data_IF_146282728568
#
_entry.id   IF_146282728568
#
_cell.length_a   1.000
_cell.length_b   1.000
_cell.length_c   1.000
_cell.angle_alpha   90.00
_cell.angle_beta   90.00
_cell.angle_gamma   90.00
#
_symmetry.space_group_name_H-M   'P 1'
#
loop_
_entity.id
_entity.type
_entity.pdbx_description
1 polymer ?
#
# COMPACT_ATOMS: atom_id res chain seq x y z
N UNK A 1 -30.59 -14.33 8.82
CA UNK A 1 -29.18 -14.28 8.40
C UNK A 1 -28.35 -14.88 9.33
N UNK A 2 -26.89 -15.39 9.15
CA UNK A 2 -26.26 -15.71 10.21
C UNK A 2 -24.99 -15.14 10.01
N UNK A 3 -24.42 -14.30 11.13
CA UNK A 3 -23.17 -13.13 10.31
C UNK A 3 -22.10 -13.71 11.44
N UNK A 4 -21.00 -13.72 10.70
CA UNK A 4 -19.55 -14.02 11.36
C UNK A 4 -19.01 -13.22 11.20
N UNK A 5 -17.89 -13.04 11.87
CA UNK A 5 -16.97 -11.84 12.26
C UNK A 5 -15.92 -12.58 11.67
N UNK A 6 -14.88 -12.05 10.47
CA UNK A 6 -13.98 -12.70 9.68
C UNK A 6 -13.28 -11.48 9.61
N UNK A 7 -11.97 -11.91 9.67
CA UNK A 7 -10.73 -11.06 9.40
C UNK A 7 -10.28 -11.31 7.91
N UNK A 8 -9.83 -10.07 7.31
CA UNK A 8 -9.30 -9.75 5.90
C UNK A 8 -7.83 -10.65 5.95
N UNK A 9 -7.58 -11.49 4.81
CA UNK A 9 -6.34 -11.69 4.82
C UNK A 9 -5.19 -11.54 4.47
N UNK A 10 -5.55 -10.00 3.50
CA UNK A 10 -5.08 -8.56 3.08
C UNK A 10 -4.37 -8.15 4.34
N UNK A 11 -4.76 -7.46 4.98
CA UNK A 11 -5.02 -6.26 5.50
C UNK A 11 -5.26 -6.26 7.51
N UNK A 12 -6.06 -7.51 7.59
CA UNK A 12 -6.18 -8.23 8.61
C UNK A 12 -7.49 -7.32 9.55
N UNK A 13 -8.18 -6.48 8.78
CA UNK A 13 -9.45 -5.96 9.20
C UNK A 13 -10.21 -6.49 9.32
N UNK A 14 -11.55 -6.67 10.46
CA UNK A 14 -12.09 -7.27 10.78
C UNK A 14 -13.61 -6.68 10.51
N UNK A 15 -14.40 -7.60 9.57
CA UNK A 15 -15.83 -7.26 9.37
C UNK A 15 -16.93 -8.24 9.42
N UNK A 16 -18.00 -7.96 10.09
CA UNK A 16 -19.37 -8.67 10.92
C UNK A 16 -19.98 -8.87 9.18
N UNK A 17 -19.72 -10.31 8.37
CA UNK A 17 -20.45 -10.52 7.39
C UNK A 17 -20.89 -12.02 7.25
N UNK A 18 -22.14 -11.84 6.48
CA UNK A 18 -23.16 -13.03 6.40
C UNK A 18 -22.34 -13.88 5.80
N UNK A 19 -22.43 -15.34 6.36
CA UNK A 19 -21.83 -16.75 5.81
C UNK A 19 -22.05 -16.41 3.75
N UNK A 20 -22.91 -16.39 3.05
CA UNK A 20 -23.34 -16.00 1.57
C UNK A 20 -22.08 -15.49 1.25
N UNK A 21 -22.05 -13.94 1.84
CA UNK A 21 -21.03 -13.05 1.36
C UNK A 21 -19.95 -13.55 1.30
N UNK A 22 -19.89 -13.84 2.47
CA UNK A 22 -18.66 -14.83 2.99
C UNK A 22 -17.96 -15.54 1.85
N UNK A 23 -18.99 -16.88 1.23
CA UNK A 23 -18.70 -17.86 0.45
C UNK A 23 -18.28 -17.05 -1.18
N UNK A 24 -19.53 -15.72 -1.33
CA UNK A 24 -19.46 -15.46 -2.98
C UNK A 24 -18.10 -14.73 -2.73
N UNK A 25 -17.40 -13.63 -1.90
CA UNK A 25 -16.17 -13.35 -2.13
C UNK A 25 -15.08 -14.03 -2.26
N UNK A 26 -14.81 -15.27 -1.50
CA UNK A 26 -13.89 -16.53 -1.62
C UNK A 26 -13.83 -17.04 -2.81
N UNK A 27 -15.51 -17.02 -3.53
CA UNK A 27 -15.44 -17.58 -4.50
C UNK A 27 -14.71 -16.73 -5.88
N UNK A 28 -14.93 -15.67 -5.70
CA UNK A 28 -14.25 -14.04 -6.84
C UNK A 28 -13.03 -14.00 -6.26
N UNK A 29 -12.46 -14.30 -5.43
CA UNK A 29 -11.03 -14.19 -4.85
C UNK A 29 -10.15 -15.19 -4.55
N UNK A 30 -10.10 -16.21 -5.33
CA UNK A 30 -9.25 -17.25 -5.29
C UNK A 30 -9.10 -18.28 -3.73
N UNK A 31 -10.23 -18.27 -3.50
CA UNK A 31 -10.29 -18.65 -2.04
C UNK A 31 -10.19 -18.16 -0.81
N UNK A 32 -9.48 -16.50 -1.11
CA UNK A 32 -9.54 -15.85 0.10
C UNK A 32 -10.10 -15.16 0.24
N UNK A 33 -10.86 -15.01 1.62
CA UNK A 33 -11.29 -13.32 2.19
C UNK A 33 -10.83 -12.27 2.20
N UNK A 34 -11.29 -11.23 1.32
CA UNK A 34 -11.16 -10.09 1.42
C UNK A 34 -12.01 -9.18 1.89
N UNK A 35 -11.89 -7.93 2.77
CA UNK A 35 -12.60 -7.02 2.92
C UNK A 35 -13.13 -5.90 1.96
N UNK A 36 -14.01 -5.46 1.99
CA UNK A 36 -14.42 -4.44 0.80
C UNK A 36 -13.74 -4.03 0.51
N UNK A 37 -12.71 -3.11 0.98
CA UNK A 37 -11.36 -2.04 0.52
C UNK A 37 -10.58 -2.74 -0.19
N UNK A 38 -10.59 -3.95 0.14
CA UNK A 38 -8.88 -4.70 -0.49
C UNK A 38 -9.95 -5.55 -1.98
N UNK A 39 -11.24 -5.55 -2.04
CA UNK A 39 -11.85 -6.22 -3.13
C UNK A 39 -12.06 -5.24 -3.91
N UNK A 40 -12.27 -4.25 -4.13
CA UNK A 40 -12.40 -2.92 -4.37
C UNK A 40 -10.83 -3.05 -5.29
N UNK A 41 -9.74 -2.72 -4.23
CA UNK A 41 -8.86 -2.58 -4.93
C UNK A 41 -8.15 -3.73 -5.76
N UNK A 42 -8.42 -4.78 -5.48
CA UNK A 42 -8.07 -6.24 -6.93
C UNK A 42 -8.99 -5.97 -7.68
N UNK A 43 -9.89 -5.36 -7.84
CA UNK A 43 -10.57 -5.21 -8.94
C UNK A 43 -10.07 -4.29 -10.06
N UNK A 44 -10.03 -2.96 -9.23
CA UNK A 44 -9.24 -1.91 -9.88
C UNK A 44 -8.08 -2.34 -10.56
N UNK A 45 -7.10 -2.82 -10.17
CA UNK A 45 -5.91 -3.18 -10.66
C UNK A 45 -6.27 -4.58 -11.67
N UNK A 46 -6.99 -4.90 -11.48
CA UNK A 46 -7.75 -6.24 -12.81
C UNK A 46 -8.20 -5.25 -14.09
N UNK A 47 -8.94 -4.45 -13.76
CA UNK A 47 -9.61 -3.50 -15.20
C UNK A 47 -8.54 -2.66 -15.78
N UNK A 48 -7.31 -1.58 -14.78
CA UNK A 48 -6.16 -1.37 -15.42
C UNK A 48 -4.85 -1.31 -16.14
N UNK A 49 -4.95 -3.20 -16.20
CA UNK A 49 -3.87 -3.42 -16.87
C UNK A 49 -4.02 -3.76 -18.29
N UNK A 50 -2.78 -3.20 -19.25
CA UNK A 50 -2.78 -3.09 -20.56
C UNK A 50 -2.37 -4.95 -20.63
N UNK A 51 -2.30 -5.59 -19.77
CA UNK A 51 -2.36 -7.05 -20.05
C UNK A 51 -3.24 -7.36 -19.22
N UNK A 52 -4.34 -8.51 -19.35
CA UNK A 52 -5.04 -9.61 -18.79
C UNK A 52 -4.33 -10.30 -17.91
N UNK A 53 -4.09 -10.02 -16.55
CA UNK A 53 -3.50 -10.65 -15.78
C UNK A 53 -4.68 -11.27 -15.21
N UNK A 54 -4.30 -12.87 -14.46
CA UNK A 54 -5.16 -13.40 -14.02
C UNK A 54 -6.04 -12.91 -12.51
N UNK A 55 -6.98 -13.65 -12.50
CA UNK A 55 -7.71 -13.02 -10.88
C UNK A 55 -6.56 -13.62 -9.56
N UNK A 56 -6.02 -14.44 -10.18
CA UNK A 56 -4.95 -15.22 -8.84
C UNK A 56 -3.42 -13.81 -8.43
N UNK A 57 -3.21 -13.72 -9.94
CA UNK A 57 -1.97 -12.72 -10.34
C UNK A 57 -2.60 -11.13 -9.18
N UNK A 58 -3.16 -10.91 -9.49
CA UNK A 58 -3.95 -9.33 -8.88
C UNK A 58 -4.43 -9.94 -7.21
N UNK A 59 -4.84 -11.14 -7.12
CA UNK A 59 -4.88 -11.08 -5.39
C UNK A 59 -3.20 -10.96 -4.88
N UNK A 60 -2.70 -11.53 -5.53
CA UNK A 60 -1.44 -11.96 -5.10
C UNK A 60 -0.72 -10.48 -4.56
N UNK A 61 -0.40 -9.89 -6.45
CA UNK A 61 -0.14 -8.79 -6.39
C UNK A 61 -0.51 -7.63 -5.04
N UNK A 62 -1.49 -7.09 -4.91
CA UNK A 62 -2.32 -6.39 -4.08
C UNK A 62 -1.82 -6.78 -2.37
N UNK A 63 -1.82 -8.56 -2.22
CA UNK A 63 -1.65 -8.97 -0.96
C UNK A 63 0.06 -8.21 -0.70
N UNK A 64 0.81 -8.91 -1.59
CA UNK A 64 2.51 -8.22 -1.31
C UNK A 64 2.06 -6.85 -1.48
N UNK A 65 1.37 -5.89 -1.67
CA UNK A 65 1.65 -4.41 -1.50
C UNK A 65 0.91 -3.95 -0.34
N UNK A 66 0.26 -4.98 0.15
CA UNK A 66 -0.61 -4.89 1.61
C UNK A 66 0.49 -5.32 2.51
N UNK A 67 1.06 -6.00 2.34
CA UNK A 67 1.80 -6.21 3.23
C UNK A 67 3.04 -5.67 3.88
N UNK A 68 3.75 -4.68 2.38
CA UNK A 68 4.63 -3.96 3.30
C UNK A 68 4.22 -3.03 3.54
N UNK A 69 3.07 -2.81 4.39
CA UNK A 69 1.96 -1.26 4.45
C UNK A 69 1.90 -1.54 6.27
N UNK A 70 1.59 -3.10 6.13
CA UNK A 70 0.92 -3.21 7.60
C UNK A 70 1.72 -2.77 8.66
N UNK A 71 2.96 -2.29 8.73
CA UNK A 71 3.71 -1.62 9.43
C UNK A 71 2.71 -0.15 10.45
N UNK A 72 2.91 -0.07 11.55
CA UNK A 72 2.46 0.97 11.83
C UNK A 72 3.46 2.30 11.34
N UNK A 73 2.06 3.09 10.88
CA UNK A 73 2.33 4.26 10.64
C UNK A 73 3.78 5.11 11.39
N UNK A 74 3.62 5.06 12.32
CA UNK A 74 4.74 5.96 13.39
C UNK A 74 5.85 5.04 13.09
N UNK A 75 6.58 3.85 12.98
CA UNK A 75 7.24 3.64 12.42
C UNK A 75 7.82 3.60 11.61
N UNK A 76 7.26 4.43 10.01
CA UNK A 76 7.61 4.52 9.03
C UNK A 76 8.19 6.17 9.42
N UNK A 77 7.47 7.28 10.43
CA UNK A 77 7.58 8.14 10.60
C UNK A 77 9.14 8.45 11.46
N UNK A 78 9.26 7.35 11.98
CA UNK A 78 10.24 7.61 13.04
C UNK A 78 11.83 6.65 11.93
N UNK A 79 11.33 5.98 11.07
CA UNK A 79 12.42 5.50 10.11
C UNK A 79 12.99 6.56 9.07
N UNK A 80 11.89 7.79 8.93
CA UNK A 80 11.99 9.03 8.19
C UNK A 80 12.94 10.09 9.17
N UNK A 81 12.81 9.64 10.42
CA UNK A 81 13.28 11.07 10.97
C UNK A 81 15.05 10.15 11.09
N UNK A 82 14.87 9.29 11.83
CA UNK A 82 16.25 8.37 11.84
C UNK A 82 16.98 8.59 10.65
N UNK A 83 16.80 8.71 9.38
CA UNK A 83 17.42 8.89 7.92
C UNK A 83 17.99 9.88 8.25
N UNK A 84 16.63 11.19 8.35
CA UNK A 84 17.57 12.63 8.68
C UNK A 84 18.23 13.02 9.09
N UNK A 85 18.28 12.11 10.63
CA UNK A 85 19.32 12.20 11.93
C UNK A 85 21.06 11.55 11.13
N UNK A 86 20.71 11.13 10.86
CA UNK A 86 22.27 9.94 10.18
C UNK A 86 23.09 10.86 8.76
N UNK A 87 22.04 11.26 8.16
CA UNK A 87 22.22 12.50 7.25
C UNK A 87 22.82 12.93 7.42
N UNK A 88 22.55 14.12 8.92
CA UNK A 88 22.62 14.88 9.45
C UNK A 88 24.47 14.84 10.20
N UNK A 89 24.14 13.62 10.43
CA UNK A 89 25.40 13.07 11.01
C UNK A 89 26.27 13.16 10.25
N UNK A 90 26.25 12.78 8.85
CA UNK A 90 27.48 12.50 8.23
C UNK A 90 28.13 13.93 7.27
N UNK A 91 27.37 14.78 7.34
CA UNK A 91 27.53 15.68 6.59
C UNK A 91 28.33 16.64 7.63
N UNK A 92 28.70 16.46 9.22
CA UNK A 92 29.82 16.65 10.29
C UNK A 92 30.76 16.42 10.38
N UNK A 93 31.08 15.40 9.50
CA UNK A 93 32.69 14.54 9.34
C UNK A 93 32.92 15.02 7.72
N UNK A 94 32.56 15.93 7.16
CA UNK A 94 33.05 16.52 5.76
C UNK A 94 32.57 18.00 5.48
N UNK A 95 33.63 18.71 6.72
CA UNK A 95 33.22 19.87 6.39
C UNK A 95 34.35 20.50 5.11
N UNK A 96 34.26 20.63 4.33
CA UNK A 96 34.45 21.08 3.44
C UNK A 96 33.55 22.13 2.54
N UNK A 97 33.18 23.22 2.64
CA UNK A 97 32.23 24.22 2.37
C UNK A 97 32.17 24.24 0.45
N UNK A 98 31.46 24.62 0.18
CA UNK A 98 31.08 25.22 -1.34
C UNK A 98 29.27 25.12 -1.59
N UNK A 99 29.02 26.21 -0.93
CA UNK A 99 27.84 26.64 -1.26
C UNK A 99 27.30 26.94 -2.80
N UNK A 100 26.51 26.21 -2.98
CA UNK A 100 26.17 25.34 -4.56
C UNK A 100 24.63 26.42 -4.27
N UNK A 101 24.19 27.27 -4.61
CA UNK A 101 23.09 27.77 -4.91
C UNK A 101 22.28 27.38 -5.88
N UNK A 102 21.01 26.90 -5.12
CA UNK A 102 19.68 26.60 -5.55
C UNK A 102 18.75 27.50 -6.51
N UNK A 103 18.83 27.18 -7.66
CA UNK A 103 18.28 28.07 -9.06
C UNK A 103 16.79 27.11 -8.50
N UNK A 104 16.14 28.25 -8.57
CA UNK A 104 14.27 28.10 -8.95
C UNK A 104 14.29 28.04 -10.43
N UNK A 105 13.60 26.82 -10.73
CA UNK A 105 12.46 26.14 -11.80
C UNK A 105 11.60 27.29 -11.75
N UNK A 106 11.22 27.74 -12.94
CA UNK A 106 10.31 28.03 -13.43
C UNK A 106 9.31 27.64 -13.76
N UNK A 107 7.71 27.95 -13.63
CA UNK A 107 6.67 27.36 -14.07
C UNK A 107 6.15 27.58 -15.47
N UNK A 108 6.39 26.40 -16.19
CA UNK A 108 6.07 26.97 -17.36
C UNK A 108 4.01 26.54 -17.14
N UNK A 109 3.57 27.92 -17.49
CA UNK A 109 1.91 28.21 -17.26
C UNK A 109 1.38 27.12 -18.46
N UNK A 110 0.50 26.37 -18.76
CA UNK A 110 -0.03 25.89 -19.89
C UNK A 110 -0.91 27.28 -20.64
N UNK A 111 -0.76 26.88 -22.05
CA UNK A 111 -1.91 27.41 -22.48
C UNK A 111 -2.18 26.22 -23.85
#
# INVERSE_FOLDING_TARGET
MEIESVQCECCGLKEDCTQEYISEVKAKFDGKWLCGLCSEAVRDELSRGKKQFGMEEAVRAHMSFCGKFNSNPAVRVADGMKQMLRRRSGDLSSSKSSSKKYSRSASTKLY
#
